data_IF_150753762828
#
_entry.id   IF_150753762828
#
_cell.length_a   1.000
_cell.length_b   1.000
_cell.length_c   1.000
_cell.angle_alpha   90.00
_cell.angle_beta   90.00
_cell.angle_gamma   90.00
#
_symmetry.space_group_name_H-M   'P 1'
#
loop_
_entity.id
_entity.type
_entity.pdbx_description
1 polymer ?
#
# COMPACT_ATOMS: atom_id res chain seq x y z
N UNK A 1 -7.02 -21.61 24.80
CA UNK A 1 -6.59 -21.64 23.37
C UNK A 1 -7.09 -20.28 22.33
N UNK A 2 -8.22 -19.47 23.27
CA UNK A 2 -9.16 -18.49 22.59
C UNK A 2 -8.68 -17.36 22.79
N UNK A 3 -7.57 -17.32 23.40
CA UNK A 3 -6.60 -15.63 23.26
C UNK A 3 -5.70 -15.90 21.80
N UNK A 4 -4.97 -16.73 21.47
CA UNK A 4 -4.49 -16.75 20.33
C UNK A 4 -5.25 -16.21 18.88
N UNK A 5 -6.15 -16.51 18.67
CA UNK A 5 -7.52 -16.71 17.56
C UNK A 5 -8.32 -15.48 17.46
N UNK A 6 -8.17 -14.15 18.01
CA UNK A 6 -9.11 -13.38 18.15
C UNK A 6 -9.05 -12.56 17.18
N UNK A 7 -10.12 -12.05 16.63
CA UNK A 7 -10.78 -11.16 15.26
C UNK A 7 -9.54 -10.00 15.15
N UNK A 8 -9.08 -9.37 16.33
CA UNK A 8 -8.62 -8.37 16.51
C UNK A 8 -6.60 -8.97 15.54
N UNK A 9 -6.53 -9.88 16.34
CA UNK A 9 -5.29 -10.50 16.16
C UNK A 9 -5.01 -10.99 14.62
N UNK A 10 -6.32 -11.42 14.03
CA UNK A 10 -6.95 -11.98 12.34
C UNK A 10 -6.22 -10.61 11.71
N UNK A 11 -7.10 -10.20 11.64
CA UNK A 11 -7.32 -8.51 11.44
C UNK A 11 -5.70 -7.65 11.18
N UNK A 12 -4.88 -8.02 12.40
CA UNK A 12 -3.47 -6.90 12.43
C UNK A 12 -2.54 -8.01 11.44
N UNK A 13 -3.13 -9.36 11.92
CA UNK A 13 -2.13 -10.13 10.74
C UNK A 13 -2.43 -10.57 9.30
N UNK A 14 -3.43 -10.58 8.62
CA UNK A 14 -4.05 -10.21 7.59
C UNK A 14 -3.99 -8.83 6.87
N UNK A 15 -3.86 -7.50 7.87
CA UNK A 15 -3.49 -6.00 7.50
C UNK A 15 -1.95 -6.29 6.76
N UNK A 16 -0.72 -6.13 8.04
CA UNK A 16 0.37 -6.87 7.73
C UNK A 16 0.88 -7.42 6.53
N UNK A 17 0.20 -8.71 6.36
CA UNK A 17 0.48 -9.70 5.40
C UNK A 17 0.09 -8.97 3.85
N UNK A 18 -1.10 -8.11 3.88
CA UNK A 18 -1.28 -8.12 2.70
C UNK A 18 -0.79 -6.61 2.26
N UNK A 19 -0.63 -6.26 3.10
CA UNK A 19 0.03 -4.44 2.86
C UNK A 19 1.36 -4.77 2.54
N UNK A 20 2.29 -6.20 3.27
CA UNK A 20 3.65 -6.16 3.14
C UNK A 20 3.87 -6.96 1.58
N UNK A 21 3.20 -7.36 1.26
CA UNK A 21 2.64 -8.17 0.12
C UNK A 21 2.43 -7.38 -1.01
N UNK A 22 1.49 -6.42 -1.03
CA UNK A 22 0.98 -5.16 -1.68
C UNK A 22 2.30 -4.32 -2.21
N UNK A 23 3.54 -3.80 -1.20
CA UNK A 23 4.51 -3.11 -1.50
C UNK A 23 6.00 -4.26 -1.45
N UNK A 24 5.83 -5.14 -2.35
CA UNK A 24 6.64 -6.56 -2.54
C UNK A 24 6.77 -6.58 -4.25
N UNK A 25 7.14 -5.84 -4.60
CA UNK A 25 7.45 -6.34 -6.22
C UNK A 25 8.06 -7.40 -6.81
N UNK A 26 7.35 -8.35 -7.68
CA UNK A 26 7.34 -9.80 -7.62
C UNK A 26 8.68 -9.94 -8.57
N UNK A 27 9.19 -8.91 -9.21
CA UNK A 27 10.66 -8.73 -10.16
C UNK A 27 11.69 -8.43 -9.16
N UNK A 28 12.69 -8.38 -9.49
CA UNK A 28 14.35 -8.01 -9.23
C UNK A 28 14.30 -6.01 -9.62
N UNK A 29 14.25 -5.75 -8.62
CA UNK A 29 14.66 -4.34 -9.02
C UNK A 29 15.40 -3.95 -10.05
N UNK A 30 15.85 -2.92 -11.19
CA UNK A 30 16.44 -2.52 -12.21
C UNK A 30 17.74 -1.51 -12.08
N UNK A 31 18.51 -2.23 -12.39
CA UNK A 31 19.91 -1.88 -12.37
C UNK A 31 19.76 0.03 -12.23
N UNK A 32 20.08 0.74 -11.35
CA UNK A 32 19.92 2.22 -11.67
C UNK A 32 20.10 2.90 -13.11
N UNK A 33 20.94 2.53 -13.88
CA UNK A 33 21.28 3.07 -15.37
C UNK A 33 20.82 2.35 -16.31
N UNK A 34 19.28 1.88 -15.78
CA UNK A 34 18.34 0.99 -16.64
C UNK A 34 17.25 2.31 -16.65
N UNK A 35 17.06 3.45 -15.42
CA UNK A 35 15.82 3.81 -15.58
C UNK A 35 15.75 4.69 -16.89
N UNK A 36 14.36 5.14 -16.99
CA UNK A 36 14.02 6.07 -18.35
C UNK A 36 13.95 7.37 -17.52
N UNK A 37 13.56 7.27 -16.00
CA UNK A 37 12.64 8.58 -15.52
C UNK A 37 13.63 8.35 -14.21
N UNK A 38 14.77 9.23 -13.77
CA UNK A 38 15.75 9.53 -12.33
C UNK A 38 15.43 10.44 -11.50
N UNK A 39 13.75 10.76 -11.13
CA UNK A 39 13.56 12.15 -10.41
C UNK A 39 13.54 11.57 -9.20
N UNK A 40 13.91 12.79 -8.55
CA UNK A 40 13.66 12.31 -6.82
C UNK A 40 12.47 11.36 -6.04
N UNK A 41 11.34 11.11 -6.58
CA UNK A 41 10.55 10.46 -6.32
C UNK A 41 10.65 8.86 -6.29
N UNK A 42 11.36 8.81 -8.30
CA UNK A 42 11.45 7.30 -8.70
C UNK A 42 12.77 6.48 -7.40
N UNK A 43 13.90 7.61 -7.00
CA UNK A 43 15.15 7.29 -6.33
C UNK A 43 14.50 7.20 -4.72
N UNK A 44 13.83 7.58 -4.57
CA UNK A 44 12.86 7.09 -2.95
C UNK A 44 12.34 5.80 -2.90
N UNK A 45 11.50 5.40 -3.67
CA UNK A 45 10.16 4.58 -3.91
C UNK A 45 10.91 3.33 -2.73
N UNK A 46 11.90 2.43 -3.16
CA UNK A 46 12.41 1.21 -2.77
C UNK A 46 12.28 2.11 -0.84
N UNK A 47 13.47 2.85 -0.83
CA UNK A 47 13.44 3.14 0.86
C UNK A 47 12.07 3.36 1.19
N UNK A 48 11.10 3.93 1.04
CA UNK A 48 9.44 4.38 0.80
C UNK A 48 8.94 2.81 1.39
N UNK A 49 9.26 2.01 0.55
CA UNK A 49 8.54 0.71 0.40
C UNK A 49 8.77 0.03 1.69
N UNK A 50 9.80 0.17 1.87
CA UNK A 50 10.82 -0.81 3.02
C UNK A 50 10.11 -0.13 4.34
N UNK A 51 10.34 1.34 4.59
CA UNK A 51 9.39 2.18 5.81
C UNK A 51 8.05 2.11 5.51
N UNK A 52 7.60 2.22 4.88
CA UNK A 52 5.98 1.93 4.95
C UNK A 52 5.96 1.01 5.28
N UNK A 53 6.32 -0.71 4.58
CA UNK A 53 6.05 -2.47 5.59
C UNK A 53 6.52 -2.43 6.89
N UNK A 54 7.59 -1.54 6.91
CA UNK A 54 8.25 -1.46 8.84
C UNK A 54 7.16 -0.88 9.67
N UNK A 55 6.58 0.11 9.28
CA UNK A 55 5.98 0.92 9.96
C UNK A 55 4.48 -0.24 10.51
N UNK A 56 4.05 -0.25 9.17
CA UNK A 56 2.46 -1.74 9.34
C UNK A 56 2.66 -2.59 10.19
N UNK A 57 4.09 -3.44 9.72
CA UNK A 57 4.52 -5.04 10.33
C UNK A 57 4.77 -4.62 11.41
N UNK A 58 5.35 -3.74 12.72
CA UNK A 58 5.48 -3.12 13.88
C UNK A 58 4.28 -2.99 14.21
N UNK A 59 3.77 -1.97 13.94
CA UNK A 59 2.12 -2.13 14.31
C UNK A 59 0.79 -2.73 14.08
N UNK A 60 1.32 -3.89 13.60
CA UNK A 60 0.21 -5.01 13.70
C UNK A 60 0.91 -5.62 14.85
N UNK A 61 2.08 -6.00 15.18
CA UNK A 61 3.08 -6.27 16.01
C UNK A 61 2.49 -6.07 17.36
N UNK A 62 2.36 -5.09 17.60
CA UNK A 62 2.39 -4.33 18.29
C UNK A 62 0.50 -4.10 18.84
N UNK A 63 -0.50 -4.17 18.11
CA UNK A 63 -1.91 -4.99 18.54
C UNK A 63 -1.79 -6.45 19.01
N UNK A 64 -1.07 -7.51 18.25
CA UNK A 64 -1.17 -8.46 18.75
C UNK A 64 -0.07 -8.85 20.61
N UNK A 65 0.92 -7.83 20.73
CA UNK A 65 1.02 -7.73 21.73
C UNK A 65 0.32 -7.11 22.92
N UNK A 66 -0.45 -5.99 22.28
CA UNK A 66 -1.28 -6.00 23.70
C UNK A 66 -2.29 -6.54 23.82
N UNK A 67 -2.85 -7.67 22.83
CA UNK A 67 -3.80 -8.95 22.76
C UNK A 67 -3.52 -9.91 24.07
N UNK A 68 -2.71 -9.89 23.98
CA UNK A 68 -1.52 -11.21 24.94
C UNK A 68 -1.00 -10.52 26.07
N UNK A 69 -1.40 -9.00 26.77
CA UNK A 69 -0.55 -8.18 28.05
C UNK A 69 0.62 -8.19 28.09
N UNK A 70 1.58 -8.10 27.08
CA UNK A 70 3.11 -8.17 26.96
C UNK A 70 3.83 -7.23 27.46
N UNK A 71 2.87 -5.84 27.49
CA UNK A 71 3.10 -4.82 28.27
C UNK A 71 2.69 -5.07 29.75
N UNK A 72 3.58 -4.93 30.21
CA UNK A 72 3.25 -4.84 32.09
C UNK A 72 2.76 -3.68 32.75
N UNK A 73 2.41 -3.48 33.79
CA UNK A 73 2.16 -2.28 34.43
C UNK A 73 3.15 -1.22 34.35
N UNK A 74 4.58 -1.29 33.47
CA UNK A 74 5.44 -0.28 34.22
C UNK A 74 4.86 1.10 33.41
N UNK A 75 4.14 1.31 33.41
CA UNK A 75 3.60 2.71 33.12
C UNK A 75 3.87 3.30 31.40
N UNK A 76 3.85 2.13 30.82
CA UNK A 76 4.22 2.78 29.70
C UNK A 76 2.38 2.49 28.74
N UNK A 77 1.86 3.17 27.94
CA UNK A 77 1.03 3.92 27.37
C UNK A 77 0.09 2.23 26.72
N UNK A 78 0.97 1.48 26.10
CA UNK A 78 0.34 0.33 25.52
C UNK A 78 -0.16 -0.67 26.65
N UNK A 79 0.16 -0.60 28.06
CA UNK A 79 -0.40 -1.25 28.84
C UNK A 79 -1.83 -1.13 29.17
N UNK A 80 -2.06 0.38 29.00
CA UNK A 80 -3.55 0.39 29.43
C UNK A 80 -4.50 1.03 28.24
N UNK A 81 -3.70 0.55 26.75
CA UNK A 81 -4.92 -0.23 25.70
C UNK A 81 -5.57 -1.64 26.44
N UNK A 82 -6.92 -1.64 26.29
CA UNK A 82 -8.32 -2.51 26.34
C UNK A 82 -8.61 -2.71 24.99
N UNK A 83 -8.08 -3.39 24.21
CA UNK A 83 -8.93 -4.00 23.06
C UNK A 83 -9.97 -4.70 23.02
N UNK A 84 -11.38 -4.32 22.44
CA UNK A 84 -12.81 -5.03 22.85
C UNK A 84 -12.81 -5.79 22.12
N UNK A 85 -13.62 -7.03 22.33
CA UNK A 85 -13.72 -8.28 21.95
C UNK A 85 -14.20 -8.22 20.73
N UNK A 86 -14.97 -7.40 20.62
CA UNK A 86 -15.35 -7.06 18.67
C UNK A 86 -14.62 -6.28 18.70
N UNK A 87 -13.68 -6.05 17.19
CA UNK A 87 -13.02 -4.70 16.79
C UNK A 87 -13.91 -3.89 16.26
N UNK A 88 -13.56 -2.31 16.55
CA UNK A 88 -13.71 -1.48 16.23
C UNK A 88 -14.62 -1.46 14.62
N UNK A 89 -15.49 -0.80 13.84
CA UNK A 89 -16.13 -0.83 12.64
C UNK A 89 -14.77 -0.58 11.44
N UNK A 90 -13.99 0.81 12.73
CA UNK A 90 -13.34 1.40 11.37
C UNK A 90 -12.11 0.35 11.34
N UNK A 91 -11.17 -0.98 12.52
CA UNK A 91 -10.84 -1.44 12.10
C UNK A 91 -10.74 -2.71 11.22
N UNK A 92 -12.18 -2.89 11.33
CA UNK A 92 -12.60 -3.99 10.00
C UNK A 92 -12.53 -3.03 8.71
N UNK A 93 -13.24 -2.20 8.40
CA UNK A 93 -13.24 -1.48 7.56
C UNK A 93 -11.10 -0.85 6.85
N UNK A 94 -10.82 -0.85 7.56
CA UNK A 94 -9.34 -0.36 7.52
C UNK A 94 -8.64 -1.65 6.43
N UNK A 95 -8.68 -2.88 7.51
CA UNK A 95 -8.49 -4.02 7.01
C UNK A 95 -9.09 -4.52 6.12
N UNK A 96 -10.66 -4.50 5.85
CA UNK A 96 -10.83 -5.01 4.77
C UNK A 96 -10.60 -4.43 3.05
N UNK A 97 -10.21 -3.18 3.66
CA UNK A 97 -10.21 -1.69 2.22
C UNK A 97 -8.13 -2.36 1.88
N UNK A 98 -7.62 -2.73 3.21
CA UNK A 98 -5.91 -3.05 2.99
C UNK A 98 -6.41 -4.39 2.41
N UNK A 99 -6.80 -5.76 2.59
CA UNK A 99 -6.93 -7.07 1.84
C UNK A 99 -7.32 -6.76 0.60
N UNK A 100 -8.38 -6.18 0.42
CA UNK A 100 -8.88 -6.11 -1.09
C UNK A 100 -7.70 -5.38 -1.63
N UNK A 101 -6.64 -3.99 -1.36
CA UNK A 101 -6.46 -3.86 -2.19
C UNK A 101 -5.00 -4.43 -2.31
N UNK A 102 -4.31 -5.12 -1.63
CA UNK A 102 -3.66 -6.48 -1.73
C UNK A 102 -3.87 -7.58 -2.75
N UNK A 103 -5.31 -7.97 -2.60
CA UNK A 103 -5.54 -8.94 -3.73
C UNK A 103 -5.15 -8.36 -5.23
N UNK A 104 -6.16 -7.13 -4.86
CA UNK A 104 -5.91 -5.93 -6.35
C UNK A 104 -4.50 -5.92 -7.09
N UNK A 105 -3.80 -5.69 -6.13
CA UNK A 105 -2.15 -5.28 -6.56
C UNK A 105 -1.05 -6.82 -7.05
N UNK A 106 -1.56 -7.97 -6.22
CA UNK A 106 -1.76 -9.22 -6.72
C UNK A 106 -2.00 -9.48 -8.09
N UNK A 107 -3.17 -9.45 -8.18
CA UNK A 107 -3.63 -9.29 -9.41
C UNK A 107 -2.98 -8.78 -10.83
N UNK A 108 -2.61 -7.69 -10.55
CA UNK A 108 -2.40 -6.89 -11.08
C UNK A 108 -0.65 -7.54 -11.70
N UNK A 109 0.27 -7.89 -10.47
CA UNK A 109 1.44 -8.54 -10.89
C UNK A 109 1.18 -9.76 -11.58
N UNK A 110 0.26 -10.49 -11.35
CA UNK A 110 0.20 -11.83 -11.96
C UNK A 110 -0.25 -11.56 -13.32
N UNK A 111 -0.76 -10.60 -13.37
CA UNK A 111 -1.00 -10.26 -15.13
C UNK A 111 0.16 -9.48 -15.86
N UNK A 112 0.52 -8.46 -15.43
CA UNK A 112 1.69 -8.00 -15.73
C UNK A 112 3.40 -9.10 -15.65
N UNK A 113 3.34 -9.93 -14.57
CA UNK A 113 4.25 -10.97 -15.10
C UNK A 113 5.72 -10.52 -15.13
N UNK A 114 6.69 -10.39 -15.90
CA UNK A 114 7.69 -10.37 -15.96
C UNK A 114 8.10 -8.44 -16.31
N UNK A 115 6.65 -8.15 -16.97
CA UNK A 115 6.53 -6.31 -16.55
C UNK A 115 6.61 -5.74 -16.01
N UNK A 116 5.80 -6.12 -15.06
CA UNK A 116 5.85 -4.95 -13.93
C UNK A 116 7.27 -4.63 -12.89
N UNK A 117 7.18 -3.32 -13.18
CA UNK A 117 8.53 -2.76 -12.18
C UNK A 117 7.54 -1.40 -11.37
N UNK A 118 8.42 -1.21 -10.27
CA UNK A 118 7.89 -0.48 -9.64
C UNK A 118 8.82 1.10 -10.03
N UNK A 119 9.87 1.11 -10.80
CA UNK A 119 10.52 1.98 -10.95
C UNK A 119 10.14 2.06 -13.16
N UNK A 120 9.68 3.08 -13.80
CA UNK A 120 9.27 3.30 -14.82
C UNK A 120 10.06 2.75 -15.88
N UNK A 121 9.83 1.65 -16.52
CA UNK A 121 10.75 1.40 -17.57
C UNK A 121 9.71 0.66 -18.49
N UNK A 122 10.62 0.83 -20.07
CA UNK A 122 10.19 -0.18 -21.46
C UNK A 122 11.04 -0.39 -21.62
N UNK A 123 10.37 -2.12 -21.39
CA UNK A 123 11.50 -3.15 -21.89
C UNK A 123 11.66 -2.92 -23.09
N UNK A 124 12.63 -3.96 -23.65
CA UNK A 124 12.89 -4.25 -24.96
C UNK A 124 11.41 -5.09 -25.47
N UNK A 125 11.01 -5.86 -24.85
CA UNK A 125 10.11 -6.84 -25.25
C UNK A 125 8.86 -6.66 -24.46
N UNK A 126 8.65 -5.26 -24.17
CA UNK A 126 7.26 -5.00 -23.71
C UNK A 126 6.30 -4.73 -24.24
N UNK A 127 5.06 -5.88 -24.00
CA UNK A 127 3.83 -5.49 -24.52
C UNK A 127 2.74 -4.93 -23.92
N UNK A 128 1.80 -4.50 -24.52
CA UNK A 128 0.58 -3.45 -23.84
C UNK A 128 -0.58 -4.63 -23.53
N UNK A 129 -0.45 -4.66 -22.02
CA UNK A 129 -1.04 -5.39 -21.40
C UNK A 129 -2.50 -5.21 -21.32
N UNK A 130 -3.95 -6.06 -21.58
CA UNK A 130 -4.80 -4.92 -21.83
C UNK A 130 -6.29 -5.55 -20.60
N UNK A 131 -5.68 -7.23 -20.53
CA UNK A 131 -5.82 -7.97 -19.78
C UNK A 131 -6.49 -7.88 -18.43
N UNK A 132 -7.22 -8.32 -17.78
CA UNK A 132 -7.55 -8.42 -16.36
C UNK A 132 -8.00 -7.13 -16.07
N UNK A 133 -7.47 -6.83 -14.62
CA UNK A 133 -7.80 -5.55 -13.76
C UNK A 133 -7.49 -4.22 -14.95
N UNK A 134 -6.60 -4.22 -16.06
CA UNK A 134 -6.49 -3.42 -16.75
C UNK A 134 -7.35 -3.21 -17.94
N UNK A 135 -8.09 -4.06 -18.27
CA UNK A 135 -9.45 -3.88 -18.94
C UNK A 135 -10.37 -2.99 -18.10
N UNK A 136 -10.59 -2.68 -17.27
CA UNK A 136 -11.70 -1.70 -16.90
C UNK A 136 -11.11 -0.38 -16.39
N UNK A 137 -9.48 -0.21 -15.82
CA UNK A 137 -8.54 1.01 -15.97
C UNK A 137 -7.23 0.68 -16.30
N UNK A 138 -6.75 2.08 -16.63
CA UNK A 138 -5.27 1.99 -17.02
C UNK A 138 -4.33 1.82 -16.36
N UNK A 139 -4.34 2.40 -15.00
CA UNK A 139 -3.55 2.09 -13.79
C UNK A 139 -4.34 1.54 -12.88
N UNK A 140 -4.72 -0.20 -12.45
CA UNK A 140 -5.81 -0.52 -11.60
C UNK A 140 -4.43 -0.70 -10.28
N UNK A 141 -3.21 -1.21 -10.55
CA UNK A 141 -1.79 -0.91 -9.35
C UNK A 141 -1.98 0.21 -8.73
N UNK A 142 -2.00 1.33 -9.23
CA UNK A 142 -2.00 2.49 -8.15
C UNK A 142 -3.37 2.68 -7.88
N UNK A 143 -4.38 2.34 -8.31
CA UNK A 143 -5.81 2.30 -7.53
C UNK A 143 -5.43 1.01 -6.25
N UNK A 144 -4.64 -0.32 -6.11
CA UNK A 144 -4.22 -0.96 -5.39
C UNK A 144 -3.57 -0.22 -4.21
N UNK A 145 -2.35 0.48 -4.67
CA UNK A 145 -1.47 0.88 -3.54
C UNK A 145 -1.87 1.95 -2.86
N UNK A 146 -2.73 3.57 -3.50
CA UNK A 146 -3.54 4.52 -2.54
C UNK A 146 -4.23 4.07 -1.87
N UNK A 147 -5.28 2.27 -2.49
CA UNK A 147 -6.11 1.43 -1.17
C UNK A 147 -5.72 1.50 -0.12
N UNK A 148 -4.17 0.43 -0.58
CA UNK A 148 -3.56 -0.42 0.72
C UNK A 148 -3.04 0.94 1.58
N UNK A 149 -2.87 1.84 1.38
CA UNK A 149 -2.14 2.81 2.51
C UNK A 149 -3.56 3.78 3.25
N UNK A 150 -4.41 4.01 2.39
CA UNK A 150 -5.79 4.51 2.87
C UNK A 150 -6.46 3.33 3.81
N UNK A 151 -6.34 2.18 3.69
CA UNK A 151 -6.75 1.20 4.44
C UNK A 151 -6.24 1.01 5.89
N UNK A 152 -4.88 0.97 5.76
CA UNK A 152 -3.75 0.89 6.61
C UNK A 152 -3.61 1.89 7.37
N UNK A 153 -4.10 3.33 7.18
CA UNK A 153 -4.30 4.35 7.84
C UNK A 153 -6.00 4.55 8.75
N UNK A 154 -6.84 3.77 7.86
CA UNK A 154 -7.72 3.37 8.86
C UNK A 154 -7.55 2.94 9.85
N UNK A 155 -7.14 1.59 10.03
CA UNK A 155 -6.67 0.47 10.28
C UNK A 155 -5.63 1.27 11.73
N UNK A 156 -4.97 1.76 11.00
CA UNK A 156 -3.75 2.13 12.20
C UNK A 156 -4.49 3.42 13.33
N UNK A 157 -5.40 4.10 12.85
CA UNK A 157 -6.34 5.31 13.43
C UNK A 157 -7.17 4.96 14.25
N UNK A 158 -7.86 3.55 14.28
CA UNK A 158 -8.94 3.34 14.59
C UNK A 158 -8.33 2.93 16.29
N UNK A 159 -10.22 3.29 16.99
CA UNK A 159 -10.21 3.32 18.31
C UNK A 159 -9.73 1.80 18.97
N UNK A 160 -8.68 2.35 19.92
CA UNK A 160 -7.87 1.05 20.72
C UNK A 160 -6.92 0.76 19.75
N UNK A 161 -6.14 0.90 18.73
CA UNK A 161 -4.99 0.79 18.21
C UNK A 161 -3.56 1.79 19.14
N UNK A 162 -2.61 1.17 18.97
CA UNK A 162 -1.47 1.35 19.37
C UNK A 162 -0.76 3.03 19.27
N UNK A 163 -1.01 3.23 17.76
CA UNK A 163 -0.72 4.19 17.23
C UNK A 163 -2.05 5.62 17.44
N UNK A 164 -3.24 4.88 17.34
CA UNK A 164 -3.99 6.07 18.25
C UNK A 164 -3.96 6.29 19.43
N UNK A 165 -4.04 5.15 20.49
CA UNK A 165 -3.84 5.48 22.02
C UNK A 165 -2.50 6.18 22.35
N UNK A 166 -1.70 5.67 21.77
CA UNK A 166 0.02 6.03 22.54
C UNK A 166 0.79 7.26 21.80
N UNK A 167 0.08 7.33 20.30
CA UNK A 167 0.76 8.38 19.47
C UNK A 167 0.69 9.74 19.66
N UNK A 168 -0.39 10.20 19.89
CA UNK A 168 -0.80 11.70 20.85
C UNK A 168 0.27 11.65 22.19
N UNK A 169 0.62 10.28 22.87
CA UNK A 169 1.03 10.82 23.98
C UNK A 169 2.30 10.82 24.04
N UNK A 170 3.17 10.40 23.09
CA UNK A 170 4.28 9.87 22.92
C UNK A 170 5.44 10.83 22.11
N UNK A 171 6.29 10.92 21.84
CA UNK A 171 7.50 11.61 20.76
C UNK A 171 7.31 10.52 19.99
N UNK A 172 7.75 9.90 19.90
CA UNK A 172 8.03 8.42 19.25
C UNK A 172 6.73 8.28 18.27
N UNK A 173 5.64 8.10 18.87
CA UNK A 173 4.61 7.55 17.92
C UNK A 173 3.95 9.20 17.75
N UNK A 174 4.48 10.43 17.87
CA UNK A 174 3.76 11.52 16.97
C UNK A 174 4.54 11.33 15.72
N UNK A 175 5.96 11.25 15.79
CA UNK A 175 7.40 11.79 14.90
C UNK A 175 6.84 9.76 13.77
N UNK A 176 6.34 8.83 13.97
CA UNK A 176 5.66 7.77 13.33
C UNK A 176 4.42 8.02 12.41
N UNK A 177 3.33 9.14 13.29
CA UNK A 177 2.20 9.67 12.88
C UNK A 177 2.86 10.75 11.71
N UNK A 178 3.36 11.63 12.06
CA UNK A 178 3.99 12.63 11.17
C UNK A 178 4.89 12.55 10.05
N UNK A 179 5.49 10.90 10.14
CA UNK A 179 6.39 10.52 8.61
C UNK A 179 5.69 9.31 7.92
N UNK A 180 4.24 8.94 8.81
CA UNK A 180 3.84 8.01 7.69
C UNK A 180 2.61 8.81 6.75
N UNK A 181 2.02 10.09 7.83
CA UNK A 181 1.56 11.18 6.71
C UNK A 181 1.80 11.78 5.48
N UNK A 182 3.41 11.87 5.85
CA UNK A 182 4.15 12.90 5.29
C UNK A 182 4.40 12.08 3.93
N UNK A 183 4.76 10.85 4.22
CA UNK A 183 5.21 9.67 3.18
C UNK A 183 3.81 9.05 2.43
N UNK A 184 2.55 9.30 2.57
CA UNK A 184 1.39 9.36 1.84
C UNK A 184 1.14 10.26 1.14
N UNK A 185 1.39 11.34 1.57
CA UNK A 185 0.79 12.56 0.64
C UNK A 185 2.18 12.30 -0.51
N UNK A 186 3.51 12.30 -0.16
CA UNK A 186 4.59 12.38 -1.21
C UNK A 186 4.31 11.00 -2.13
N UNK A 187 3.83 10.26 -1.67
CA UNK A 187 3.38 9.04 -2.75
C UNK A 187 1.92 9.54 -3.41
N UNK A 188 1.30 10.08 -2.49
CA UNK A 188 -0.04 10.36 -3.38
C UNK A 188 0.35 11.18 -4.80
N UNK A 189 0.84 12.54 -4.77
CA UNK A 189 1.47 13.31 -5.89
C UNK A 189 2.18 12.71 -6.03
N UNK A 190 3.36 12.37 -6.07
CA UNK A 190 4.66 11.36 -6.86
C UNK A 190 3.70 10.39 -7.69
N UNK A 191 2.59 9.73 -7.48
CA UNK A 191 2.01 8.60 -8.17
C UNK A 191 1.45 9.87 -9.20
N UNK A 192 0.35 10.84 -8.64
CA UNK A 192 -0.61 11.44 -9.52
C UNK A 192 0.38 12.00 -10.68
N UNK A 193 1.45 12.69 -10.48
CA UNK A 193 2.27 12.88 -11.60
C UNK A 193 2.82 12.17 -12.52
N UNK A 194 3.19 10.57 -12.05
CA UNK A 194 3.69 9.93 -12.87
C UNK A 194 3.01 8.97 -13.85
N UNK A 195 1.52 8.92 -13.91
CA UNK A 195 0.52 8.26 -14.74
C UNK A 195 0.92 9.25 -15.76
N UNK A 196 0.79 10.47 -15.47
CA UNK A 196 1.16 11.33 -17.01
C UNK A 196 2.09 10.74 -17.71
N UNK A 197 3.57 10.66 -17.32
CA UNK A 197 4.93 10.41 -18.06
C UNK A 197 4.80 8.91 -17.86
N UNK A 198 4.26 8.26 -17.65
CA UNK A 198 4.30 6.28 -18.27
C UNK A 198 2.91 6.31 -19.35
N UNK A 199 2.26 7.31 -19.27
CA UNK A 199 1.01 7.22 -20.39
C UNK A 199 2.00 7.73 -21.62
N UNK A 200 2.24 8.81 -21.84
CA UNK A 200 3.11 9.04 -22.39
C UNK A 200 4.27 8.12 -23.39
N UNK A 201 4.76 7.99 -22.32
CA UNK A 201 5.84 7.07 -22.50
C UNK A 201 5.18 5.22 -23.03
N UNK A 202 4.47 5.18 -22.81
CA UNK A 202 3.66 3.40 -23.36
C UNK A 202 2.83 4.30 -24.93
N UNK A 203 2.51 5.44 -24.63
CA UNK A 203 1.85 5.88 -26.21
C UNK A 203 2.88 5.96 -27.11
N UNK A 204 3.68 6.85 -26.86
CA UNK A 204 5.55 7.07 -27.48
C UNK A 204 6.00 5.39 -28.30
N UNK A 205 5.68 4.39 -27.03
CA UNK A 205 6.62 3.14 -27.60
C UNK A 205 5.67 2.26 -28.41
N UNK A 206 3.95 2.20 -28.15
CA UNK A 206 2.68 1.66 -29.06
C UNK A 206 1.91 2.53 -29.82
N UNK A 207 2.26 3.81 -30.34
CA UNK A 207 1.54 4.31 -30.99
C UNK A 207 0.47 4.25 -31.10
N UNK A 208 -0.51 4.08 -32.40
CA UNK A 208 -2.18 3.54 -32.22
C UNK A 208 -2.70 2.89 -31.86
N UNK A 209 -1.98 1.56 -31.08
CA UNK A 209 -2.12 0.32 -30.21
C UNK A 209 -2.94 0.97 -28.75
N UNK A 210 -2.02 1.38 -28.16
CA UNK A 210 -1.99 2.75 -27.25
C UNK A 210 -3.31 3.26 -27.26
N UNK A 211 -3.42 4.14 -28.37
CA UNK A 211 -4.88 5.30 -28.51
C UNK A 211 -5.93 4.22 -28.84
N UNK A 212 -5.99 3.20 -29.22
CA UNK A 212 -7.26 2.35 -29.33
C UNK A 212 -7.46 1.22 -28.01
N UNK A 213 -6.39 1.29 -27.47
CA UNK A 213 -6.52 0.64 -26.10
C UNK A 213 -6.92 1.93 -24.92
N UNK A 214 -6.32 3.20 -24.83
CA UNK A 214 -7.17 4.11 -23.88
C UNK A 214 -8.34 4.77 -24.53
N UNK A 215 -8.84 4.18 -25.40
CA UNK A 215 -10.48 4.57 -26.17
C UNK A 215 -11.23 4.01 -25.79
N UNK A 216 -11.03 2.74 -25.64
CA UNK A 216 -11.81 1.51 -24.89
C UNK A 216 -11.69 1.64 -23.30
N UNK A 217 -10.61 1.61 -22.56
CA UNK A 217 -10.40 2.38 -21.47
C UNK A 217 -9.90 3.71 -21.17
N UNK A 218 -11.02 4.34 -21.24
CA UNK A 218 -10.70 5.93 -20.42
C UNK A 218 -10.19 6.50 -19.60
N UNK A 219 -10.66 5.49 -18.71
CA UNK A 219 -10.34 5.66 -16.92
C UNK A 219 -8.77 5.28 -16.24
N UNK A 220 -8.17 6.22 -15.53
CA UNK A 220 -6.92 6.15 -15.33
C UNK A 220 -6.95 5.47 -13.71
N UNK A 221 -7.54 5.56 -12.47
CA UNK A 221 -7.38 4.80 -11.64
C UNK A 221 -8.65 4.31 -11.42
N UNK A 222 -9.88 5.29 -11.15
CA UNK A 222 -11.42 4.78 -10.90
C UNK A 222 -12.21 4.79 -12.10
N UNK A 223 -13.22 3.54 -12.26
CA UNK A 223 -14.21 3.50 -13.18
C UNK A 223 -15.04 4.72 -12.80
N UNK A 224 -15.32 5.02 -13.99
CA UNK A 224 -16.14 6.99 -13.54
C UNK A 224 -15.91 7.57 -13.25
N UNK A 225 -14.81 8.14 -12.67
CA UNK A 225 -13.84 9.28 -12.10
C UNK A 225 -12.87 9.16 -12.61
N UNK A 226 -12.60 10.16 -14.00
CA UNK A 226 -11.37 10.64 -14.55
C UNK A 226 -9.92 9.83 -14.26
#
# INVERSE_FOLDING_TARGET
MDRVLNLNNALAIATAAFFYKSLTQPNTPLPRKEWIDSNWFERTIQIRTIISKGIVCTMSLMVIATSFRLFGDHGSCAATIVLPTTPPTMAVLGASVTVLAGLLRWWCFSELGRLFDFQFNIKPDHQLVTSGPYSFVRHPSYTGIFASFIGATIYMYSPGHWLRACGSSSTVGMAVSVLWGLNFAICFYGLGTRMGAEDEGLRRRFGKEWDEFAQRVPFRLIPGIY
#
